data_IF_260732435752
#
_entry.id   IF_260732435752
#
_cell.length_a   1.000
_cell.length_b   1.000
_cell.length_c   1.000
_cell.angle_alpha   90.00
_cell.angle_beta   90.00
_cell.angle_gamma   90.00
#
_symmetry.space_group_name_H-M   'P 1'
#
loop_
_entity.id
_entity.type
_entity.pdbx_description
1 polymer ?
#
# COMPACT_ATOMS: atom_id res chain seq x y z
N UNK A 1 25.56 -5.33 -17.07
CA UNK A 1 24.84 -5.69 -18.41
C UNK A 1 24.38 -7.32 -18.19
N UNK A 2 23.04 -7.15 -17.76
CA UNK A 2 22.69 -9.01 -18.58
C UNK A 2 21.27 -8.85 -18.99
N UNK A 3 21.51 -8.53 -20.50
CA UNK A 3 20.36 -9.01 -21.48
C UNK A 3 19.31 -9.72 -21.30
N UNK A 4 18.04 -9.66 -20.82
CA UNK A 4 16.96 -10.26 -20.34
C UNK A 4 16.44 -10.72 -22.57
N UNK A 5 17.10 -11.97 -22.73
CA UNK A 5 16.07 -12.43 -23.69
C UNK A 5 14.71 -12.62 -23.78
N UNK A 6 13.88 -11.52 -24.01
CA UNK A 6 12.73 -11.68 -24.40
C UNK A 6 12.22 -13.11 -24.94
N UNK A 7 10.98 -13.81 -24.47
CA UNK A 7 10.69 -14.85 -24.97
C UNK A 7 10.38 -14.82 -26.22
N UNK A 8 11.09 -15.80 -27.09
CA UNK A 8 10.82 -15.75 -28.43
C UNK A 8 9.73 -15.66 -28.90
N UNK A 9 9.04 -15.01 -29.18
CA UNK A 9 7.11 -14.74 -29.63
C UNK A 9 7.46 -15.34 -31.17
N UNK A 10 7.11 -16.70 -31.49
CA UNK A 10 7.71 -17.23 -32.90
C UNK A 10 6.69 -16.30 -34.25
N UNK A 11 7.39 -15.81 -35.00
CA UNK A 11 6.81 -15.13 -35.80
C UNK A 11 5.90 -15.47 -36.71
N UNK A 12 4.69 -15.41 -36.38
CA UNK A 12 3.88 -15.61 -37.02
C UNK A 12 2.26 -15.60 -36.64
N UNK A 13 1.93 -15.39 -35.45
CA UNK A 13 0.71 -15.04 -34.50
C UNK A 13 1.05 -13.88 -33.50
N UNK A 14 1.24 -12.37 -34.16
CA UNK A 14 0.86 -11.05 -33.09
C UNK A 14 -0.34 -11.18 -32.44
N UNK A 15 -0.01 -11.04 -31.25
CA UNK A 15 -1.47 -10.52 -30.37
C UNK A 15 -2.04 -9.34 -30.04
N UNK A 16 -3.31 -9.16 -30.38
CA UNK A 16 -3.63 -8.24 -31.14
C UNK A 16 -4.21 -7.40 -29.57
N UNK A 17 -4.67 -6.45 -29.23
CA UNK A 17 -4.75 -5.89 -27.57
C UNK A 17 -6.78 -6.12 -27.55
N UNK A 18 -7.11 -6.15 -29.13
CA UNK A 18 -8.82 -5.95 -29.21
C UNK A 18 -8.54 -7.45 -28.44
N UNK A 19 -8.12 -8.37 -28.30
CA UNK A 19 -8.64 -10.29 -28.15
C UNK A 19 -8.66 -10.39 -26.46
N UNK A 20 -7.53 -9.23 -25.88
CA UNK A 20 -7.63 -9.69 -24.35
C UNK A 20 -8.91 -8.46 -24.47
N UNK A 21 -9.44 -7.29 -24.86
CA UNK A 21 -10.62 -6.90 -24.24
C UNK A 21 -12.22 -7.90 -24.97
N UNK A 22 -11.78 -8.15 -25.92
CA UNK A 22 -12.83 -9.62 -26.01
C UNK A 22 -13.17 -10.29 -25.07
N UNK A 23 -11.93 -10.89 -24.90
CA UNK A 23 -11.70 -12.01 -23.42
C UNK A 23 -12.43 -11.47 -22.40
N UNK A 24 -11.75 -10.41 -21.86
CA UNK A 24 -12.61 -9.78 -20.66
C UNK A 24 -13.54 -9.84 -20.94
N UNK A 25 -14.39 -9.08 -21.74
CA UNK A 25 -15.79 -8.91 -21.89
C UNK A 25 -16.59 -10.44 -21.62
N UNK A 26 -15.98 -11.24 -22.10
CA UNK A 26 -16.68 -12.82 -22.37
C UNK A 26 -16.43 -13.26 -21.26
N UNK A 27 -15.56 -12.81 -20.65
CA UNK A 27 -15.34 -13.82 -19.44
C UNK A 27 -16.83 -13.00 -18.39
N UNK A 28 -16.70 -11.71 -18.45
CA UNK A 28 -17.80 -10.89 -17.67
C UNK A 28 -19.26 -11.26 -18.26
N UNK A 29 -19.76 -11.48 -19.40
CA UNK A 29 -20.96 -11.97 -19.84
C UNK A 29 -21.19 -13.59 -19.95
N UNK A 30 -20.49 -14.06 -19.73
CA UNK A 30 -20.25 -15.30 -20.46
C UNK A 30 -21.40 -16.00 -21.41
N UNK A 31 -21.21 -14.83 -22.16
CA UNK A 31 -22.25 -15.73 -23.41
C UNK A 31 -21.77 -14.79 -24.71
N UNK A 32 -21.38 -15.58 -25.44
CA UNK A 32 -20.74 -14.87 -26.59
C UNK A 32 -20.98 -13.64 -27.70
N UNK A 33 -22.66 -13.78 -27.58
CA UNK A 33 -23.79 -12.98 -28.13
C UNK A 33 -23.62 -11.91 -27.82
N UNK A 34 -23.94 -11.90 -25.83
CA UNK A 34 -23.81 -10.43 -25.54
C UNK A 34 -22.23 -9.62 -25.77
N UNK A 35 -21.48 -11.16 -25.68
CA UNK A 35 -19.86 -9.70 -25.94
C UNK A 35 -19.85 -9.45 -27.18
N UNK A 36 -20.32 -10.11 -27.92
CA UNK A 36 -19.71 -9.63 -29.55
C UNK A 36 -20.64 -8.06 -29.49
N UNK A 37 -22.14 -8.25 -29.18
CA UNK A 37 -22.59 -7.11 -29.26
C UNK A 37 -21.84 -5.75 -28.46
N UNK A 38 -21.92 -6.26 -27.45
CA UNK A 38 -21.15 -4.99 -26.06
C UNK A 38 -19.49 -4.49 -27.10
N UNK A 39 -18.94 -5.05 -27.59
CA UNK A 39 -18.09 -5.38 -28.49
C UNK A 39 -17.99 -4.75 -29.65
N UNK A 40 -19.21 -4.77 -30.32
CA UNK A 40 -19.74 -3.72 -31.54
C UNK A 40 -19.09 -4.74 -33.00
N UNK A 41 -19.20 -6.09 -32.67
CA UNK A 41 -18.59 -6.56 -33.45
C UNK A 41 -19.55 -7.79 -33.93
N UNK A 42 -19.77 -8.95 -34.99
CA UNK A 42 -20.46 -9.77 -35.40
C UNK A 42 -19.92 -10.84 -34.57
N UNK A 43 -20.87 -11.85 -34.08
CA UNK A 43 -20.65 -13.03 -33.52
C UNK A 43 -19.49 -13.61 -34.17
N UNK A 44 -19.49 -13.77 -34.95
CA UNK A 44 -18.79 -15.08 -36.01
C UNK A 44 -17.05 -14.37 -36.06
N UNK A 45 -16.95 -12.86 -35.97
CA UNK A 45 -15.78 -12.12 -35.92
C UNK A 45 -15.07 -12.24 -34.45
N UNK A 46 -15.85 -11.96 -33.52
CA UNK A 46 -15.84 -12.17 -32.29
C UNK A 46 -14.99 -13.70 -31.77
N UNK A 47 -15.58 -14.52 -32.44
CA UNK A 47 -15.61 -16.19 -31.93
C UNK A 47 -14.13 -16.49 -32.68
N UNK A 48 -14.38 -15.62 -33.71
CA UNK A 48 -12.79 -15.92 -34.40
C UNK A 48 -11.21 -15.65 -33.79
N UNK A 49 -11.86 -14.23 -33.22
CA UNK A 49 -10.77 -13.41 -31.88
C UNK A 49 -10.31 -14.28 -30.93
N UNK A 50 -11.70 -15.30 -30.41
CA UNK A 50 -11.41 -15.43 -29.35
C UNK A 50 -10.03 -17.00 -29.51
N UNK A 51 -10.41 -17.33 -30.50
CA UNK A 51 -9.37 -18.31 -30.89
C UNK A 51 -8.55 -18.04 -31.40
N UNK A 52 -8.23 -17.25 -32.08
CA UNK A 52 -6.77 -16.31 -32.01
C UNK A 52 -6.16 -16.26 -31.14
N UNK A 53 -6.54 -15.99 -29.97
CA UNK A 53 -6.23 -15.79 -28.45
C UNK A 53 -5.90 -17.28 -28.03
N UNK A 54 -6.45 -17.77 -28.13
CA UNK A 54 -6.42 -19.29 -27.70
C UNK A 54 -5.10 -20.36 -28.42
N UNK A 55 -5.60 -20.13 -29.40
CA UNK A 55 -3.86 -20.00 -30.41
C UNK A 55 -2.83 -19.66 -29.80
N UNK A 56 -2.64 -18.36 -29.67
CA UNK A 56 -1.35 -18.14 -29.24
C UNK A 56 -1.23 -18.37 -27.84
N UNK A 57 -2.17 -18.25 -27.00
CA UNK A 57 -1.92 -18.90 -25.56
C UNK A 57 -1.00 -20.56 -25.59
N UNK A 58 -2.11 -21.16 -26.39
CA UNK A 58 -1.42 -22.59 -26.76
C UNK A 58 -2.62 -23.77 -25.53
N UNK A 59 -3.66 -23.14 -25.33
CA UNK A 59 -4.50 -23.58 -24.59
C UNK A 59 -5.73 -23.38 -24.25
N UNK A 60 -6.75 -23.78 -24.65
CA UNK A 60 -8.22 -23.53 -24.41
C UNK A 60 -8.25 -22.66 -23.07
N UNK A 61 -8.84 -21.88 -23.47
CA UNK A 61 -9.34 -20.32 -21.85
C UNK A 61 -10.68 -20.52 -22.19
N UNK A 62 -11.33 -21.34 -22.62
CA UNK A 62 -13.14 -21.39 -22.51
C UNK A 62 -13.47 -22.36 -22.57
N UNK A 63 -14.51 -23.19 -21.74
CA UNK A 63 -15.07 -24.19 -22.09
C UNK A 63 -16.76 -24.05 -23.07
N UNK A 64 -16.72 -24.94 -23.42
CA UNK A 64 -17.70 -24.49 -24.72
C UNK A 64 -18.76 -25.05 -24.03
N UNK A 65 -19.79 -24.81 -23.26
CA UNK A 65 -20.55 -25.66 -22.09
C UNK A 65 -21.99 -24.37 -22.18
N UNK A 66 -23.10 -24.81 -22.07
CA UNK A 66 -23.81 -23.97 -21.47
C UNK A 66 -24.66 -24.00 -20.48
N UNK A 67 -24.10 -22.71 -19.16
CA UNK A 67 -23.74 -21.55 -19.40
C UNK A 67 -22.00 -21.75 -19.85
N UNK A 68 -21.92 -20.87 -20.73
CA UNK A 68 -20.30 -20.85 -20.87
C UNK A 68 -19.35 -20.74 -19.51
N UNK A 69 -18.03 -21.58 -19.68
CA UNK A 69 -17.57 -21.06 -18.47
C UNK A 69 -15.97 -20.66 -19.12
N UNK A 70 -15.35 -20.26 -18.04
CA UNK A 70 -13.37 -20.39 -18.07
C UNK A 70 -12.90 -21.94 -17.37
N UNK A 71 -12.36 -22.03 -18.30
CA UNK A 71 -11.10 -23.10 -17.88
C UNK A 71 -10.21 -22.62 -16.81
N UNK A 72 -9.38 -23.49 -16.19
CA UNK A 72 -8.62 -23.16 -15.01
C UNK A 72 -7.46 -22.05 -15.54
N UNK A 73 -6.72 -22.64 -17.15
CA UNK A 73 -6.13 -21.78 -17.65
C UNK A 73 -6.76 -20.18 -18.18
N UNK A 74 -7.86 -20.22 -18.36
CA UNK A 74 -8.75 -19.34 -18.58
C UNK A 74 -8.90 -18.68 -17.41
N UNK A 75 -9.06 -18.69 -15.83
CA UNK A 75 -9.25 -17.52 -14.68
C UNK A 75 -7.79 -17.31 -14.76
N UNK A 76 -6.61 -17.90 -14.80
CA UNK A 76 -5.17 -17.30 -15.09
C UNK A 76 -4.82 -16.81 -15.66
N UNK A 77 -5.42 -16.70 -16.76
CA UNK A 77 -5.23 -15.30 -18.16
C UNK A 77 -6.01 -14.15 -18.14
N UNK A 78 -7.30 -14.89 -17.26
CA UNK A 78 -8.02 -13.26 -17.18
C UNK A 78 -7.25 -12.50 -16.27
N UNK A 79 -6.79 -13.31 -15.22
CA UNK A 79 -6.36 -11.72 -13.87
C UNK A 79 -5.18 -11.07 -14.94
N UNK A 80 -4.13 -12.10 -15.91
CA UNK A 80 -3.15 -11.42 -16.18
C UNK A 80 -3.82 -10.48 -17.27
N UNK A 81 -5.01 -10.92 -17.94
CA UNK A 81 -5.49 -10.01 -19.29
C UNK A 81 -5.80 -8.73 -18.29
N UNK A 82 -6.73 -8.40 -17.75
CA UNK A 82 -7.15 -7.40 -16.52
C UNK A 82 -5.85 -6.48 -16.60
N UNK A 83 -5.37 -7.26 -15.96
CA UNK A 83 -4.17 -6.28 -15.10
C UNK A 83 -3.43 -5.71 -16.33
N UNK A 84 -3.12 -6.51 -17.62
CA UNK A 84 -2.20 -5.44 -18.66
C UNK A 84 -3.41 -4.49 -19.20
N UNK A 85 -4.44 -4.91 -19.15
CA UNK A 85 -5.32 -3.90 -20.32
C UNK A 85 -5.54 -2.62 -19.40
N UNK A 86 -5.54 -2.69 -17.73
CA UNK A 86 -5.08 -1.67 -16.95
C UNK A 86 -3.85 -0.68 -17.02
N UNK A 87 -2.98 -1.80 -16.77
CA UNK A 87 -1.65 -1.33 -17.59
C UNK A 87 -1.62 0.19 -18.19
N UNK A 88 -1.96 -0.40 -19.57
CA UNK A 88 -1.82 0.31 -20.82
C UNK A 88 -2.84 1.51 -21.30
N UNK A 89 -4.52 1.27 -20.09
CA UNK A 89 -5.14 2.44 -20.16
C UNK A 89 -4.78 3.44 -19.56
N UNK A 90 -4.04 3.20 -18.28
CA UNK A 90 -3.33 4.12 -17.40
C UNK A 90 -2.19 4.85 -18.10
N UNK A 91 -1.25 4.44 -18.74
CA UNK A 91 -0.27 4.84 -18.99
C UNK A 91 -0.84 5.66 -20.09
N UNK A 92 -1.59 5.01 -21.31
CA UNK A 92 -2.54 6.03 -22.13
C UNK A 92 -3.24 7.05 -21.59
N UNK A 93 -3.98 7.05 -20.19
CA UNK A 93 -4.47 8.03 -19.87
C UNK A 93 -3.75 9.25 -19.50
N UNK A 94 -2.61 8.96 -19.21
CA UNK A 94 -1.41 9.29 -18.92
C UNK A 94 -0.88 10.24 -19.98
N UNK A 95 -0.59 9.88 -20.77
CA UNK A 95 -0.39 10.65 -22.09
C UNK A 95 -1.48 11.41 -22.57
N UNK A 96 -2.68 11.48 -22.23
CA UNK A 96 -3.74 11.91 -22.96
C UNK A 96 -3.95 13.32 -21.72
N UNK A 97 -3.79 12.98 -20.77
CA UNK A 97 -3.74 14.06 -19.82
C UNK A 97 -3.04 15.30 -19.64
N UNK A 98 -1.75 14.71 -20.45
CA UNK A 98 -0.50 15.96 -20.37
C UNK A 98 -1.16 17.09 -20.81
N UNK A 99 -2.08 16.97 -21.93
CA UNK A 99 -2.84 18.30 -22.58
C UNK A 99 -4.14 18.83 -21.65
N UNK A 100 -4.66 18.54 -20.70
CA UNK A 100 -5.86 19.04 -20.16
C UNK A 100 -6.30 18.21 -18.92
N UNK A 101 -5.92 19.21 -17.69
CA UNK A 101 -6.93 19.51 -17.11
C UNK A 101 -6.16 20.14 -16.05
N UNK A 102 -6.31 20.97 -15.34
CA UNK A 102 -6.33 21.57 -14.04
C UNK A 102 -6.95 20.66 -12.71
N UNK A 103 -8.24 20.45 -12.95
CA UNK A 103 -9.05 19.70 -12.10
C UNK A 103 -8.90 18.24 -11.62
N UNK A 104 -8.20 17.47 -12.14
CA UNK A 104 -7.78 15.83 -11.85
C UNK A 104 -7.34 15.79 -10.11
N UNK A 105 -7.91 15.29 -9.81
CA UNK A 105 -7.72 14.75 -8.47
C UNK A 105 -6.36 14.13 -8.25
N UNK A 106 -5.23 14.57 -7.60
CA UNK A 106 -3.67 14.04 -7.04
C UNK A 106 -4.25 12.85 -6.00
N UNK A 107 -4.30 11.01 -6.68
CA UNK A 107 -3.95 9.98 -6.66
C UNK A 107 -3.04 9.68 -5.56
N UNK A 108 -3.52 9.61 -4.24
CA UNK A 108 -2.60 9.20 -3.18
C UNK A 108 -2.89 7.83 -2.39
N UNK A 109 -1.73 7.28 -2.60
CA UNK A 109 -1.93 5.59 -1.92
C UNK A 109 -1.21 5.98 -0.56
N UNK A 110 -2.29 5.39 0.92
CA UNK A 110 -1.66 5.44 2.16
C UNK A 110 -1.95 4.49 2.93
N UNK A 111 -1.57 3.86 3.61
CA UNK A 111 -2.10 3.48 5.06
C UNK A 111 -3.24 3.91 5.61
N UNK A 112 -4.18 3.13 6.29
CA UNK A 112 -5.69 3.95 7.37
C UNK A 112 -5.19 4.73 8.04
N UNK A 113 -3.99 4.43 9.04
CA UNK A 113 -3.49 5.37 10.28
C UNK A 113 -2.99 6.51 9.70
N UNK A 114 -2.08 6.42 8.87
CA UNK A 114 -1.48 7.97 7.84
C UNK A 114 -2.56 8.70 7.36
N UNK A 115 -3.65 7.97 6.36
CA UNK A 115 -5.23 8.15 6.58
C UNK A 115 -5.93 9.03 7.20
N UNK A 116 -6.25 8.85 8.19
CA UNK A 116 -6.60 9.31 9.49
C UNK A 116 -5.73 10.48 10.65
N UNK A 117 -4.96 9.94 10.88
CA UNK A 117 -4.04 10.54 11.75
C UNK A 117 -3.15 11.61 11.55
N UNK A 118 -2.95 11.77 10.22
CA UNK A 118 -1.53 12.45 9.68
C UNK A 118 -2.14 13.69 8.48
N UNK A 119 -2.61 12.53 7.34
CA UNK A 119 -3.01 13.02 6.16
C UNK A 119 -4.03 14.14 6.54
N UNK A 120 -4.88 14.38 7.09
CA UNK A 120 -5.62 15.70 7.46
C UNK A 120 -5.03 17.05 7.95
N UNK A 121 -3.95 17.05 8.91
CA UNK A 121 -3.37 18.02 8.88
C UNK A 121 -2.06 18.41 7.59
N UNK A 122 -1.44 17.60 7.54
CA UNK A 122 -0.28 17.18 6.39
C UNK A 122 -1.55 17.60 5.26
N UNK A 123 -2.35 17.81 4.31
CA UNK A 123 -3.14 18.52 3.61
C UNK A 123 -3.94 19.74 3.90
N UNK A 124 -3.92 19.75 4.72
CA UNK A 124 -4.49 21.56 4.95
C UNK A 124 -3.28 22.43 5.26
N UNK A 125 -2.11 21.95 5.76
CA UNK A 125 -0.93 22.87 6.06
C UNK A 125 -0.58 23.23 4.71
N UNK A 126 -0.62 22.12 3.34
CA UNK A 126 -0.81 22.54 1.54
C UNK A 126 -1.36 23.87 1.42
N UNK A 127 -2.49 24.17 1.78
CA UNK A 127 -3.58 24.55 1.29
C UNK A 127 -3.07 26.23 1.13
N UNK A 128 -2.35 26.78 2.44
CA UNK A 128 -1.88 28.45 2.16
C UNK A 128 -1.00 29.00 1.19
N UNK A 129 -0.15 27.54 0.63
CA UNK A 129 1.00 27.92 -0.43
C UNK A 129 0.19 26.94 -1.67
N UNK A 130 -0.79 26.14 -2.28
CA UNK A 130 -0.90 26.03 -3.10
C UNK A 130 -2.61 26.11 -3.54
N UNK A 131 -3.01 26.74 -2.74
CA UNK A 131 -4.96 26.56 -2.58
C UNK A 131 -5.55 25.36 -2.99
N UNK A 132 -7.03 25.46 -3.12
CA UNK A 132 -7.40 24.37 -3.27
C UNK A 132 -7.26 23.28 -4.23
N UNK A 133 -6.87 22.08 -3.72
CA UNK A 133 -6.95 21.24 -4.87
C UNK A 133 -7.85 19.94 -4.47
N UNK A 134 -8.39 19.11 -4.99
CA UNK A 134 -8.54 17.57 -5.27
C UNK A 134 -7.92 16.55 -5.22
N UNK A 135 -7.89 15.45 -3.81
CA UNK A 135 -7.38 14.67 -3.86
C UNK A 135 -8.30 13.40 -3.91
N UNK A 136 -7.63 12.15 -4.22
CA UNK A 136 -8.13 10.80 -4.40
C UNK A 136 -7.08 9.82 -3.41
N UNK A 137 -7.69 10.01 -2.35
CA UNK A 137 -6.93 8.82 -1.56
C UNK A 137 -7.28 7.44 -1.79
N UNK A 138 -6.54 6.35 -1.43
CA UNK A 138 -6.48 5.34 -1.87
C UNK A 138 -5.55 4.32 -0.33
N UNK A 139 -6.22 3.76 0.93
CA UNK A 139 -5.74 3.24 1.53
C UNK A 139 -5.83 1.64 1.32
N UNK A 140 -4.57 0.92 1.19
CA UNK A 140 -4.07 0.03 1.11
C UNK A 140 -2.69 -0.57 1.57
N UNK A 141 -2.80 -1.91 1.73
CA UNK A 141 -1.23 -2.59 2.74
C UNK A 141 -0.09 -2.23 1.90
N UNK A 142 0.86 -1.69 2.51
CA UNK A 142 2.29 -1.19 1.84
C UNK A 142 2.53 -2.11 0.89
N UNK A 143 2.36 -3.09 0.59
CA UNK A 143 2.93 -3.85 -0.80
C UNK A 143 1.94 -3.42 -1.70
N UNK A 144 0.93 -3.29 -1.91
CA UNK A 144 -0.06 -2.96 -2.74
C UNK A 144 0.18 -1.31 -2.74
N UNK A 145 0.30 -0.51 -1.92
CA UNK A 145 0.68 0.66 -2.50
C UNK A 145 1.36 0.81 -2.96
N UNK A 146 2.58 0.15 -2.58
CA UNK A 146 4.49 0.30 -3.71
C UNK A 146 3.77 0.02 -4.98
N UNK A 147 3.13 -1.44 -5.03
CA UNK A 147 2.64 -1.74 -6.67
C UNK A 147 2.13 -0.62 -7.47
N UNK A 148 0.91 -0.33 -7.00
CA UNK A 148 0.21 0.67 -7.48
C UNK A 148 0.68 2.46 -7.90
N UNK A 149 1.81 2.86 -6.82
CA UNK A 149 2.81 3.92 -7.00
C UNK A 149 4.11 3.31 -8.23
N UNK A 150 4.34 1.92 -8.51
CA UNK A 150 5.23 1.82 -9.33
C UNK A 150 4.25 1.48 -10.58
N UNK A 151 3.16 1.03 -10.88
CA UNK A 151 2.06 0.84 -12.07
C UNK A 151 1.56 2.50 -12.46
N UNK A 152 1.67 3.69 -11.87
CA UNK A 152 1.60 4.61 -12.08
C UNK A 152 -0.23 4.97 -11.65
N UNK A 153 -0.75 3.82 -11.28
CA UNK A 153 -2.09 4.04 -10.67
C UNK A 153 -2.36 5.23 -9.89
N UNK A 154 -1.34 5.27 -8.81
CA UNK A 154 -1.48 6.67 -8.06
C UNK A 154 0.30 7.55 -8.41
N UNK A 155 -0.34 8.50 -7.90
CA UNK A 155 0.64 9.82 -8.13
C UNK A 155 1.61 10.07 -6.71
N UNK A 156 1.70 9.78 -5.82
CA UNK A 156 2.14 10.06 -4.64
C UNK A 156 1.89 8.82 -3.73
N UNK A 157 2.67 7.80 -2.77
CA UNK A 157 2.85 7.59 -1.81
C UNK A 157 3.36 8.05 -0.39
N UNK A 158 2.01 7.94 0.43
CA UNK A 158 2.37 8.51 1.98
C UNK A 158 2.54 7.12 2.57
N UNK A 159 3.57 6.67 2.99
CA UNK A 159 4.14 5.74 4.31
C UNK A 159 5.09 5.72 5.40
N UNK A 160 5.24 5.06 6.44
CA UNK A 160 5.93 4.94 7.23
C UNK A 160 7.35 4.24 6.61
N UNK A 161 8.38 4.81 6.86
CA UNK A 161 9.80 4.98 6.62
C UNK A 161 10.82 4.81 7.46
N UNK A 162 12.08 3.82 7.61
CA UNK A 162 12.63 3.90 8.70
C UNK A 162 14.54 3.90 7.88
N UNK A 163 15.34 4.09 8.56
CA UNK A 163 16.78 4.07 8.20
C UNK A 163 17.10 2.81 8.34
N UNK A 164 16.38 2.32 9.01
CA UNK A 164 16.60 0.76 9.88
C UNK A 164 15.97 -0.33 8.67
N UNK A 165 15.07 -0.06 8.35
CA UNK A 165 14.92 -0.98 7.49
C UNK A 165 14.87 -0.87 5.65
N UNK A 166 15.27 -1.75 4.87
CA UNK A 166 15.52 -1.53 3.31
C UNK A 166 14.49 -1.01 2.57
N UNK A 167 14.47 0.13 2.54
CA UNK A 167 13.40 0.82 1.28
C UNK A 167 13.34 -0.37 0.08
N UNK A 168 12.00 -0.40 0.39
CA UNK A 168 11.05 -1.34 -1.06
C UNK A 168 11.26 -0.51 -2.33
N UNK A 169 11.65 0.88 -2.63
CA UNK A 169 11.45 1.53 -3.46
C UNK A 169 12.87 2.13 -3.70
N UNK A 170 13.05 1.70 -5.44
CA UNK A 170 14.53 1.94 -5.74
C UNK A 170 15.34 3.44 -6.43
N UNK A 171 16.25 3.79 -5.25
CA UNK A 171 16.05 5.13 -5.82
C UNK A 171 16.21 6.06 -6.82
N UNK A 172 16.81 5.05 -7.79
CA UNK A 172 16.89 5.56 -9.08
C UNK A 172 15.11 5.64 -10.01
N UNK A 173 14.54 4.95 -9.46
CA UNK A 173 12.84 5.04 -10.07
C UNK A 173 12.34 5.96 -9.39
N UNK A 174 12.15 6.47 -7.92
CA UNK A 174 11.68 7.55 -7.02
C UNK A 174 12.25 8.65 -6.38
N UNK A 175 11.85 9.13 -6.15
CA UNK A 175 11.80 10.60 -5.38
C UNK A 175 11.34 10.25 -4.04
N UNK A 176 11.80 10.21 -2.93
CA UNK A 176 11.44 10.16 -1.78
C UNK A 176 11.70 11.60 -0.90
N UNK A 177 10.78 12.18 -0.01
CA UNK A 177 10.89 13.11 0.90
C UNK A 177 10.04 12.75 2.48
N UNK A 178 11.22 13.14 3.90
CA UNK A 178 10.39 12.81 4.85
C UNK A 178 9.94 14.15 5.47
N UNK A 179 8.44 14.23 5.48
CA UNK A 179 7.39 14.61 6.19
C UNK A 179 7.48 15.49 7.49
N UNK A 180 7.90 13.99 8.27
CA UNK A 180 7.47 14.30 9.89
C UNK A 180 8.50 12.75 10.97
N UNK A 181 8.85 13.65 11.50
CA UNK A 181 9.24 12.49 12.16
C UNK A 181 8.75 11.58 13.65
N UNK A 182 8.58 10.62 13.91
CA UNK A 182 7.46 9.74 15.00
C UNK A 182 8.33 8.75 15.54
N UNK A 183 7.52 8.37 16.73
CA UNK A 183 7.69 7.19 17.75
C UNK A 183 6.57 6.12 17.50
N UNK A 184 7.46 4.84 17.85
CA UNK A 184 6.74 3.90 18.50
C UNK A 184 6.57 4.20 20.04
N UNK A 185 5.69 4.42 20.84
CA UNK A 185 5.89 4.24 22.45
C UNK A 185 5.26 2.85 22.70
N UNK A 186 5.89 2.53 24.16
CA UNK A 186 5.69 1.53 24.44
C UNK A 186 4.73 2.01 25.96
N UNK A 187 3.09 1.49 25.73
CA UNK A 187 2.18 1.87 26.39
C UNK A 187 1.81 0.77 27.19
N UNK A 188 0.47 1.13 28.02
CA UNK A 188 0.02 0.08 28.79
C UNK A 188 -1.11 0.70 29.89
N UNK A 189 -2.42 0.14 29.79
CA UNK A 189 -3.27 0.36 30.73
C UNK A 189 -2.66 1.00 32.62
N UNK A 190 -3.49 2.00 32.66
CA UNK A 190 -3.17 2.12 34.19
C UNK A 190 -3.81 1.10 35.14
N UNK A 191 -2.78 0.59 36.17
CA UNK A 191 -3.58 -0.13 37.54
C UNK A 191 -4.15 0.80 38.17
N UNK A 192 -3.14 2.19 38.33
CA UNK A 192 -3.77 2.88 39.46
C UNK A 192 -3.38 4.29 38.52
N UNK A 193 -3.61 5.54 39.46
CA UNK A 193 -3.25 6.79 38.66
C UNK A 193 -1.74 6.91 38.70
N UNK A 194 -1.56 6.93 37.43
CA UNK A 194 -0.19 7.49 36.65
C UNK A 194 0.49 6.01 37.20
N UNK A 195 0.13 4.89 37.41
CA UNK A 195 1.35 3.69 37.70
C UNK A 195 0.67 2.66 35.97
N UNK A 196 0.90 2.38 35.16
CA UNK A 196 0.90 1.34 34.55
C UNK A 196 1.11 -0.07 34.46
N UNK A 197 0.14 -0.79 33.96
CA UNK A 197 -0.07 -1.98 35.10
C UNK A 197 1.04 -3.24 34.39
N UNK A 198 1.51 -3.18 33.06
CA UNK A 198 2.77 -3.49 32.67
C UNK A 198 3.96 -2.90 32.34
N UNK A 199 4.62 -2.79 32.97
CA UNK A 199 6.09 -2.05 32.85
C UNK A 199 7.17 -2.71 32.15
N UNK A 200 8.26 -2.24 31.41
CA UNK A 200 8.86 -2.46 31.00
C UNK A 200 10.15 -2.49 32.25
N UNK A 201 10.96 -3.31 32.84
CA UNK A 201 11.82 -3.31 33.65
C UNK A 201 13.23 -4.02 33.38
N UNK A 202 14.08 -3.46 32.96
CA UNK A 202 15.63 -3.70 33.27
C UNK A 202 16.38 -5.00 33.76
N UNK A 203 15.44 -5.28 34.38
CA UNK A 203 15.58 -6.28 35.38
C UNK A 203 15.08 -7.86 34.46
N UNK A 204 16.01 -9.13 34.65
CA UNK A 204 15.62 -10.02 33.82
C UNK A 204 15.21 -11.14 34.36
N UNK A 205 14.34 -11.42 35.89
CA UNK A 205 14.11 -12.59 36.06
C UNK A 205 12.41 -12.55 36.16
N UNK A 206 11.76 -11.31 35.35
CA UNK A 206 10.50 -10.78 35.38
C UNK A 206 9.78 -12.12 34.58
N UNK A 207 8.90 -12.28 34.89
CA UNK A 207 7.90 -13.18 34.07
C UNK A 207 7.49 -12.43 32.89
N UNK A 208 7.32 -13.21 31.37
CA UNK A 208 6.95 -12.86 30.19
C UNK A 208 6.17 -11.84 30.07
N UNK A 209 6.25 -10.73 29.44
CA UNK A 209 5.35 -9.62 29.62
C UNK A 209 4.07 -10.11 28.73
N UNK A 210 2.81 -10.27 28.65
CA UNK A 210 1.68 -10.47 27.85
C UNK A 210 2.00 -8.97 26.39
N UNK A 211 2.07 -9.08 25.73
CA UNK A 211 2.29 -8.73 24.24
C UNK A 211 1.26 -8.81 23.12
N UNK A 212 0.63 -7.00 22.82
CA UNK A 212 0.25 -7.16 21.55
C UNK A 212 0.79 -6.43 20.17
N UNK A 213 0.94 -7.52 19.60
CA UNK A 213 1.66 -7.73 18.32
C UNK A 213 1.31 -7.83 16.92
N UNK A 214 2.06 -6.59 16.96
CA UNK A 214 1.89 -6.07 15.17
C UNK A 214 2.10 -7.74 14.16
N UNK A 215 1.10 -8.02 13.51
CA UNK A 215 1.08 -8.46 12.09
C UNK A 215 2.42 -8.14 11.06
N UNK A 216 3.14 -9.42 10.64
CA UNK A 216 4.13 -8.90 9.73
C UNK A 216 3.05 -8.42 8.55
N UNK A 217 2.31 -7.79 7.85
CA UNK A 217 1.79 -7.09 7.16
C UNK A 217 2.25 -5.40 7.55
N UNK A 218 2.35 -5.67 8.66
CA UNK A 218 2.41 -3.96 8.94
C UNK A 218 4.21 -3.65 9.10
N UNK A 219 4.17 -2.20 8.62
CA UNK A 219 5.60 -1.80 8.07
C UNK A 219 6.34 -1.54 9.03
N UNK A 220 5.53 -1.37 10.45
CA UNK A 220 6.65 -0.89 11.80
C UNK A 220 7.10 -2.23 12.87
N UNK A 221 6.58 -3.27 12.09
CA UNK A 221 7.08 -4.51 12.75
C UNK A 221 7.97 -4.57 12.50
N UNK A 222 8.84 -4.58 11.17
CA UNK A 222 10.05 -5.15 11.40
C UNK A 222 11.10 -3.71 11.88
N UNK A 223 10.80 -2.73 11.90
CA UNK A 223 11.43 -1.40 12.63
C UNK A 223 11.58 -1.54 14.27
N UNK A 224 9.96 -2.06 15.23
CA UNK A 224 10.06 -2.46 16.58
C UNK A 224 11.36 -3.63 16.41
N UNK A 225 11.19 -4.59 15.68
CA UNK A 225 11.52 -6.17 15.98
C UNK A 225 13.10 -5.74 16.00
N UNK A 226 13.79 -4.95 14.86
CA UNK A 226 15.38 -4.46 14.80
C UNK A 226 15.56 -4.05 15.95
N UNK A 227 14.60 -2.82 16.54
CA UNK A 227 14.99 -1.80 17.29
C UNK A 227 15.14 -3.03 18.99
N UNK A 228 14.66 -3.92 19.05
CA UNK A 228 14.26 -4.77 20.26
C UNK A 228 15.49 -5.65 20.43
N UNK A 229 15.69 -6.40 19.22
CA UNK A 229 17.11 -7.00 18.88
C UNK A 229 18.53 -6.47 18.83
N UNK A 230 18.76 -5.03 19.37
CA UNK A 230 19.54 -4.34 19.59
C UNK A 230 19.37 -3.87 20.81
N UNK A 231 18.84 -3.99 21.77
CA UNK A 231 18.20 -3.71 22.80
C UNK A 231 19.75 -4.36 24.34
N UNK A 232 20.15 -4.01 25.02
CA UNK A 232 21.81 -4.72 25.51
C UNK A 232 20.68 -5.73 26.20
N UNK A 233 19.44 -5.99 26.87
CA UNK A 233 18.49 -7.21 27.18
C UNK A 233 17.62 -7.30 26.13
N UNK A 234 17.65 -8.62 26.54
CA UNK A 234 16.14 -8.94 25.70
C UNK A 234 14.95 -9.40 26.63
N UNK A 235 13.81 -8.76 25.80
CA UNK A 235 12.59 -8.40 26.73
C UNK A 235 11.88 -10.28 26.73
N UNK A 236 11.49 -10.46 27.96
CA UNK A 236 10.44 -11.36 27.44
C UNK A 236 9.26 -11.23 27.34
N UNK A 237 8.87 -11.25 25.96
CA UNK A 237 7.54 -11.01 25.53
C UNK A 237 7.09 -11.79 25.19
N UNK A 238 5.62 -11.93 25.63
CA UNK A 238 4.71 -13.31 25.23
C UNK A 238 3.48 -12.98 24.32
N UNK A 239 3.62 -12.70 23.22
CA UNK A 239 2.17 -12.35 22.13
C UNK A 239 1.18 -13.16 22.91
N UNK A 240 0.41 -12.41 23.57
CA UNK A 240 -0.99 -12.72 23.58
C UNK A 240 -2.29 -12.00 22.39
N UNK A 241 -1.72 -11.26 21.74
CA UNK A 241 -3.02 -10.53 20.45
C UNK A 241 -1.99 -10.52 19.67
N UNK A 242 -2.59 -10.31 18.29
CA UNK A 242 -1.81 -9.84 17.00
C UNK A 242 -2.83 -9.18 16.04
N UNK A 243 -2.47 -8.26 15.50
CA UNK A 243 -3.55 -7.91 14.80
C UNK A 243 -2.93 -6.71 13.39
N UNK A 244 -3.43 -6.28 12.43
CA UNK A 244 -2.80 -5.64 10.76
C UNK A 244 -3.15 -4.35 10.82
N UNK A 245 -3.39 -3.99 12.32
CA UNK A 245 -4.52 -2.61 12.32
C UNK A 245 -3.78 -1.79 14.13
N UNK A 246 -3.60 -1.39 14.18
CA UNK A 246 -2.75 -0.21 15.20
C UNK A 246 -3.88 0.09 16.28
N UNK A 247 -5.47 0.29 15.24
CA UNK A 247 -6.61 0.73 16.06
C UNK A 247 -7.08 -0.29 16.60
N UNK A 248 -7.31 -1.53 16.41
CA UNK A 248 -7.14 -2.57 16.81
C UNK A 248 -5.92 -3.15 18.37
N UNK A 249 -5.02 -3.16 18.17
CA UNK A 249 -4.10 -3.24 19.04
C UNK A 249 -4.12 -1.83 19.93
N UNK A 250 -4.53 -0.65 19.82
CA UNK A 250 -4.85 0.40 20.68
C UNK A 250 -5.90 -0.24 21.73
N UNK A 251 -6.99 -0.46 21.00
CA UNK A 251 -8.43 -0.91 22.40
C UNK A 251 -7.94 -1.94 22.95
N UNK A 252 -7.01 -2.51 22.52
CA UNK A 252 -6.46 -4.23 23.44
C UNK A 252 -5.75 -3.49 24.37
N UNK A 253 -4.65 -2.62 23.94
CA UNK A 253 -3.71 -1.99 25.12
C UNK A 253 -4.74 -1.37 26.38
N UNK A 254 -5.81 -0.72 25.85
CA UNK A 254 -6.82 0.36 26.92
C UNK A 254 -7.52 -0.18 27.78
N UNK A 255 -7.85 -1.70 27.12
CA UNK A 255 -8.41 -2.60 27.93
C UNK A 255 -7.26 -3.40 28.65
N UNK A 256 -6.33 -3.47 28.68
CA UNK A 256 -5.27 -3.59 29.94
C UNK A 256 -5.12 -5.06 29.63
N UNK A 257 -5.18 -5.41 27.82
CA UNK A 257 -4.77 -7.16 27.87
C UNK A 257 -3.40 -7.21 27.09
N UNK A 258 -2.90 -6.08 27.01
CA UNK A 258 -0.57 -6.49 27.29
C UNK A 258 -0.46 -4.99 27.18
N UNK A 259 1.14 -5.18 27.14
CA UNK A 259 1.99 -4.00 26.46
C UNK A 259 1.86 -3.83 25.12
N UNK A 260 1.50 -2.88 24.18
CA UNK A 260 1.62 -2.68 23.03
C UNK A 260 2.87 -1.57 22.96
N UNK A 261 3.42 -1.41 21.57
CA UNK A 261 4.39 -0.46 20.97
C UNK A 261 3.41 0.00 19.65
N UNK A 262 3.12 1.51 19.79
CA UNK A 262 1.81 1.67 19.40
C UNK A 262 2.44 3.36 18.66
N UNK A 263 2.36 3.92 16.96
CA UNK A 263 2.98 5.36 16.88
C UNK A 263 2.29 6.11 17.89
N UNK A 264 2.92 7.60 18.47
CA UNK A 264 2.69 8.17 18.98
C UNK A 264 1.60 8.75 18.51
N UNK A 265 1.10 9.78 16.96
CA UNK A 265 -0.02 9.72 16.13
C UNK A 265 -1.43 9.44 16.98
N UNK A 266 -0.94 7.93 17.15
CA UNK A 266 -2.17 6.96 17.35
C UNK A 266 -2.49 6.82 19.03
N UNK A 267 -1.90 7.24 19.79
CA UNK A 267 -2.03 7.03 21.53
C UNK A 267 -1.98 8.30 21.65
N UNK A 268 -1.55 9.52 21.38
CA UNK A 268 -1.58 10.61 22.01
C UNK A 268 -3.08 11.54 22.48
N UNK A 269 -4.19 10.66 22.18
CA UNK A 269 -5.64 11.37 23.13
C UNK A 269 -5.39 9.93 24.42
N UNK A 270 -5.20 8.78 24.23
CA UNK A 270 -5.05 7.80 24.89
C UNK A 270 -4.22 8.23 26.36
N UNK A 271 -2.85 9.11 25.96
CA UNK A 271 -1.99 9.29 27.08
C UNK A 271 -2.15 10.55 27.53
N UNK A 272 -3.15 11.49 26.90
CA UNK A 272 -3.53 12.50 27.62
C UNK A 272 -4.64 12.72 28.71
N UNK A 273 -5.46 11.90 28.26
CA UNK A 273 -6.80 11.26 28.92
C UNK A 273 -6.63 10.25 30.25
N UNK A 274 -5.01 9.78 30.18
CA UNK A 274 -4.75 8.94 31.21
C UNK A 274 -5.08 7.24 30.77
N UNK A 275 -5.77 7.19 29.76
CA UNK A 275 -6.39 5.66 29.33
C UNK A 275 -5.16 4.61 29.07
N UNK A 276 -4.23 5.21 28.79
CA UNK A 276 -2.91 4.55 28.54
C UNK A 276 -1.65 5.51 29.24
N UNK A 277 -0.91 4.61 29.68
CA UNK A 277 0.57 4.98 30.63
C UNK A 277 1.73 4.63 28.99
N UNK A 278 2.45 5.26 29.73
CA UNK A 278 4.10 5.29 28.86
C UNK A 278 4.56 3.80 29.94
N UNK A 279 4.93 2.74 29.10
CA UNK A 279 5.23 1.78 30.29
C UNK A 279 6.93 0.97 29.88
N UNK A 280 7.58 2.24 29.73
CA UNK A 280 9.05 2.28 29.54
C UNK A 280 9.64 3.31 29.57
N UNK A 281 11.02 3.42 29.40
CA UNK A 281 11.47 5.00 29.52
C UNK A 281 12.39 5.02 27.43
N UNK A 282 13.11 6.24 27.34
CA UNK A 282 13.03 6.81 26.26
C UNK A 282 13.85 5.43 25.43
N UNK A 283 14.63 4.75 25.83
CA UNK A 283 15.02 3.45 25.65
C UNK A 283 14.35 2.43 24.53
N UNK A 284 13.09 2.02 24.79
CA UNK A 284 12.37 1.48 24.56
C UNK A 284 11.25 2.00 23.39
N UNK A 285 11.12 3.53 23.23
CA UNK A 285 10.76 4.39 22.54
C UNK A 285 11.65 4.36 20.51
N UNK A 286 10.94 3.87 19.72
CA UNK A 286 11.51 3.37 18.32
C UNK A 286 10.87 4.55 17.34
N UNK A 287 12.24 5.63 16.84
CA UNK A 287 11.74 6.25 16.25
C UNK A 287 11.84 5.77 14.53
N UNK A 288 11.21 6.44 13.71
CA UNK A 288 10.77 6.55 12.05
C UNK A 288 10.19 7.41 11.34
N UNK A 289 9.93 7.22 10.60
CA UNK A 289 9.76 8.58 9.80
C UNK A 289 8.35 8.74 8.66
N UNK A 290 7.75 9.91 8.65
CA UNK A 290 6.76 9.40 7.54
C UNK A 290 7.24 10.17 6.32
N UNK A 291 6.86 9.67 5.66
CA UNK A 291 7.72 9.62 4.22
C UNK A 291 6.54 9.57 2.93
N UNK A 292 6.71 10.47 1.77
CA UNK A 292 6.38 10.64 0.74
C UNK A 292 7.24 10.16 -0.72
N UNK A 293 6.63 9.69 -1.15
CA UNK A 293 7.36 9.33 -2.45
C UNK A 293 6.24 9.11 -3.65
N UNK A 294 7.39 9.59 -4.83
CA UNK A 294 6.54 9.99 -6.19
C UNK A 294 7.84 9.42 -6.92
N UNK A 295 6.96 8.91 -8.46
CA UNK A 295 7.90 8.60 -9.90
C UNK A 295 8.68 9.48 -10.34
N UNK A 296 9.99 9.23 -10.38
CA UNK A 296 10.90 10.00 -10.77
C UNK A 296 10.01 10.89 -12.16
N UNK A 297 9.52 10.11 -13.00
CA UNK A 297 9.19 10.16 -14.38
C UNK A 297 7.88 10.91 -14.30
N UNK A 298 7.31 11.24 -12.73
CA UNK A 298 5.51 11.90 -12.59
C UNK A 298 5.93 13.34 -13.33
N UNK A 299 5.33 13.93 -13.84
CA UNK A 299 5.44 15.16 -14.66
C UNK A 299 4.17 16.20 -14.02
N UNK A 300 3.04 15.31 -13.58
CA UNK A 300 1.68 16.12 -12.95
C UNK A 300 2.42 17.11 -12.59
N UNK A 301 1.44 18.85 -13.03
CA UNK A 301 1.63 20.13 -12.78
C UNK A 301 1.53 19.96 -11.17
N UNK A 302 0.45 19.36 -10.46
CA UNK A 302 -0.23 19.26 -9.35
C UNK A 302 1.05 19.01 -8.32
N UNK A 303 1.63 17.28 -8.67
CA UNK A 303 2.07 16.88 -8.23
C UNK A 303 3.55 17.82 -7.99
N UNK A 304 4.39 18.45 -9.18
CA UNK A 304 5.94 18.70 -9.01
C UNK A 304 5.13 20.12 -8.28
N UNK A 305 3.98 20.99 -8.22
CA UNK A 305 3.81 21.88 -7.20
C UNK A 305 3.62 21.50 -5.68
N UNK A 306 3.35 20.34 -5.02
CA UNK A 306 3.17 19.82 -3.93
C UNK A 306 4.60 19.42 -3.65
N UNK A 307 5.06 18.65 -4.54
CA UNK A 307 6.77 18.72 -4.10
C UNK A 307 7.80 19.62 -3.92
N UNK A 308 7.72 20.88 -4.66
CA UNK A 308 8.05 22.11 -3.99
C UNK A 308 7.91 22.82 -2.95
N UNK A 309 6.57 22.54 -2.64
CA UNK A 309 6.22 23.37 -1.81
C UNK A 309 6.56 22.67 -0.54
N UNK A 310 6.54 21.51 -0.13
CA UNK A 310 7.44 20.84 0.91
C UNK A 310 8.50 21.20 1.35
N UNK A 311 8.83 22.03 2.42
CA UNK A 311 10.46 22.30 2.69
C UNK A 311 11.03 21.13 3.49
N UNK A 312 12.32 20.61 3.19
CA UNK A 312 13.06 19.73 3.22
C UNK A 312 13.28 19.97 4.96
N UNK A 313 12.62 18.69 5.85
CA UNK A 313 12.82 18.82 7.29
C UNK A 313 14.10 19.11 7.61
N UNK A 314 14.41 20.34 8.39
CA UNK A 314 15.84 21.16 8.65
C UNK A 314 16.11 19.89 9.54
N UNK A 315 17.39 18.70 9.51
CA UNK A 315 18.15 18.31 10.07
C UNK A 315 18.30 19.10 10.86
N UNK A 316 18.03 18.23 12.53
CA UNK A 316 18.76 18.90 13.42
C UNK A 316 19.17 17.81 14.12
#
# INVERSE_FOLDING_TARGET
MAGGEWPDFKRGNTMQLEWLEDFVELARTRSLSRAAENRCVTHPAFGRRIRALEEWVGTPLIERKQPLSLTPCGLLFLDAATQSLELLGTVRAQFKNDTLSRDEPVRIATGRTLACDFFPDWYESLHPKLGSFAVSLLTSGAQEAISRLSAGEVDLLLSFSSPLTQTLLDPEHFDSRVLAKEELLPVSAPSAPGQPQLQILADSNALPIPWLAFSPTLTLRSVLARHLDRLPQRLALRMVYQADSYDAILEMAKRGRGLAWLPRMVVNDALASGELLMAGGAEFCVSFDVSLHRLRANRSEMVMRIWTALTPCATQ
#
